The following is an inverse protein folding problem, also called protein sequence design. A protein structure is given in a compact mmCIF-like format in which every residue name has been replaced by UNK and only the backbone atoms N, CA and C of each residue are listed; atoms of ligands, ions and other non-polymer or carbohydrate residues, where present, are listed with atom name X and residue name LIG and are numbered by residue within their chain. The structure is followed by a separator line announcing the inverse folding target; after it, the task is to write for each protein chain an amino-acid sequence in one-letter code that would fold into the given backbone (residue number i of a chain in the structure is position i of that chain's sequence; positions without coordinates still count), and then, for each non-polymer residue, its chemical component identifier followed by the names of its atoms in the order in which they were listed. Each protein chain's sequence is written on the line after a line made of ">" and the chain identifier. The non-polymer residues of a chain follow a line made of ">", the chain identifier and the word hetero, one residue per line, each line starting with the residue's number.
data_IF_296812376575
#
_entry.id   IF_296812376575
#
_cell.length_a   1.000
_cell.length_b   1.000
_cell.length_c   1.000
_cell.angle_alpha   90.00
_cell.angle_beta   90.00
_cell.angle_gamma   90.00
#
_symmetry.space_group_name_H-M   'P 1'
#
loop_
_entity.id
_entity.type
_entity.pdbx_description
1 polymer ?
#
# COMPACT_ATOMS: atom_id res chain seq x y z
N UNK A 1 -12.73 8.07 10.90
CA UNK A 1 -11.12 8.57 11.25
C UNK A 1 -11.46 9.70 10.87
N UNK A 2 -11.43 11.11 11.77
CA UNK A 2 -10.74 12.45 10.99
C UNK A 2 -10.21 12.61 9.97
N UNK A 3 -10.68 12.76 8.88
CA UNK A 3 -9.90 13.06 7.73
C UNK A 3 -9.39 14.76 7.50
N UNK A 4 -8.62 15.16 7.08
CA UNK A 4 -8.08 16.93 7.18
C UNK A 4 -8.20 16.82 5.63
N UNK A 5 -8.96 17.25 4.97
CA UNK A 5 -8.50 18.12 3.35
C UNK A 5 -8.51 19.43 3.70
N UNK A 6 -7.39 19.90 2.99
CA UNK A 6 -7.04 21.46 2.91
C UNK A 6 -6.90 21.85 2.07
N UNK A 7 -7.73 22.78 1.22
CA UNK A 7 -8.08 22.90 -0.11
C UNK A 7 -7.04 24.04 0.24
N UNK A 8 -6.10 24.46 -0.85
CA UNK A 8 -5.29 25.73 -1.07
C UNK A 8 -5.69 26.29 -2.64
N UNK A 9 -6.33 27.44 -2.84
CA UNK A 9 -6.79 28.16 -3.70
C UNK A 9 -5.95 28.85 -4.28
N UNK A 10 -5.59 28.73 -5.56
CA UNK A 10 -4.98 29.57 -6.21
C UNK A 10 -6.35 30.05 -7.50
N UNK A 11 -7.00 29.03 -7.95
CA UNK A 11 -8.05 29.66 -8.79
C UNK A 11 -9.01 28.78 -9.14
N UNK A 12 -10.56 28.49 -9.51
CA UNK A 12 -11.43 27.76 -10.07
C UNK A 12 -11.41 27.21 -11.44
N UNK A 13 -9.97 28.25 -11.28
CA UNK A 13 -10.05 27.84 -13.34
C UNK A 13 -8.61 26.82 -12.93
N UNK A 14 -8.20 25.74 -13.68
CA UNK A 14 -6.93 25.02 -14.44
C UNK A 14 -6.83 23.60 -13.44
N UNK A 15 -5.77 22.76 -13.75
CA UNK A 15 -5.93 21.68 -12.73
C UNK A 15 -5.83 21.76 -11.36
N UNK A 16 -6.27 20.40 -11.02
CA UNK A 16 -6.33 19.91 -9.44
C UNK A 16 -5.56 18.76 -8.93
N UNK A 17 -4.53 19.35 -8.23
CA UNK A 17 -3.42 18.71 -7.86
C UNK A 17 -3.44 17.98 -6.27
N UNK A 18 -3.34 16.68 -6.04
CA UNK A 18 -3.55 16.57 -4.47
C UNK A 18 -2.03 16.43 -4.26
N UNK A 19 -1.81 16.91 -3.22
CA UNK A 19 -0.22 15.95 -1.97
C UNK A 19 -1.06 15.40 -1.11
N UNK A 20 -0.55 13.76 -0.78
CA UNK A 20 -1.40 13.12 0.46
C UNK A 20 -0.23 12.91 1.54
N UNK A 21 -0.97 13.01 2.91
CA UNK A 21 0.20 12.74 3.86
C UNK A 21 -0.56 11.98 4.71
N UNK A 22 0.22 10.66 4.86
CA UNK A 22 0.22 9.91 5.50
C UNK A 22 0.51 9.98 7.11
N UNK A 23 0.25 9.91 8.19
CA UNK A 23 0.42 10.05 9.90
C UNK A 23 0.35 9.19 10.28
N UNK A 24 -0.36 7.98 10.39
CA UNK A 24 -0.53 7.10 11.44
C UNK A 24 0.65 6.20 11.80
N UNK A 25 0.84 5.20 12.70
CA UNK A 25 1.98 5.08 13.42
C UNK A 25 1.79 3.40 13.81
N UNK A 26 3.17 2.35 13.92
CA UNK A 26 2.78 1.18 14.14
C UNK A 26 2.85 0.54 15.75
N UNK A 27 2.12 0.01 16.32
CA UNK A 27 1.98 -0.52 17.20
C UNK A 27 3.44 -0.86 17.93
N UNK A 28 3.84 -0.06 18.97
CA UNK A 28 4.82 -0.76 19.91
C UNK A 28 5.97 0.05 19.77
N UNK A 29 5.98 0.23 17.81
CA UNK A 29 7.04 0.83 17.56
C UNK A 29 6.88 2.37 16.68
N UNK A 30 5.83 2.98 16.89
CA UNK A 30 5.87 4.28 16.58
C UNK A 30 5.81 4.73 15.03
N UNK A 31 6.69 5.23 14.75
CA UNK A 31 6.74 5.60 13.42
C UNK A 31 7.83 5.15 12.67
N UNK A 32 7.73 3.63 12.30
CA UNK A 32 8.57 2.76 12.27
C UNK A 32 8.98 2.81 10.40
N UNK A 33 7.81 3.34 10.01
CA UNK A 33 7.45 3.38 8.51
C UNK A 33 7.72 4.92 8.12
N UNK A 34 8.78 5.98 8.83
CA UNK A 34 8.27 7.10 8.66
C UNK A 34 7.37 8.73 7.56
N UNK A 35 5.79 8.03 8.04
CA UNK A 35 4.73 8.83 7.94
C UNK A 35 4.55 9.85 8.29
N UNK A 36 5.60 10.45 10.10
CA UNK A 36 5.87 11.71 10.29
C UNK A 36 6.70 12.65 8.81
N UNK A 37 7.50 11.75 8.43
CA UNK A 37 8.35 12.76 7.51
C UNK A 37 7.40 12.86 6.14
N UNK A 38 6.37 11.79 5.16
CA UNK A 38 5.97 11.81 4.90
C UNK A 38 4.88 12.74 4.89
N UNK A 39 4.27 13.26 6.02
CA UNK A 39 3.35 14.19 6.08
C UNK A 39 4.35 15.58 6.35
N UNK A 40 5.59 15.70 6.82
CA UNK A 40 6.26 16.68 6.80
C UNK A 40 6.29 17.28 5.87
N UNK A 41 7.18 16.30 4.88
CA UNK A 41 7.47 16.40 3.32
C UNK A 41 6.50 17.41 2.49
N UNK A 42 5.40 16.17 2.56
CA UNK A 42 4.02 16.86 1.84
C UNK A 42 3.17 18.63 2.25
N UNK A 43 3.48 18.48 3.89
CA UNK A 43 2.99 19.96 4.23
C UNK A 43 3.95 20.85 3.94
N UNK A 44 5.01 20.76 3.86
CA UNK A 44 6.30 21.76 3.10
C UNK A 44 6.08 21.75 1.79
N UNK A 45 5.74 21.16 1.23
CA UNK A 45 5.74 21.43 -0.38
C UNK A 45 4.58 21.86 -0.54
N UNK A 46 3.33 21.61 0.09
CA UNK A 46 1.99 22.68 -0.22
C UNK A 46 1.99 24.11 0.25
N UNK A 47 2.96 24.02 1.46
CA UNK A 47 3.17 25.67 1.99
C UNK A 47 4.06 26.45 0.84
N UNK A 48 4.80 25.55 0.65
CA UNK A 48 5.64 26.22 -1.02
C UNK A 48 4.99 26.59 -1.94
N UNK A 49 4.15 25.53 -2.92
CA UNK A 49 3.39 25.97 -3.45
C UNK A 49 2.17 27.11 -3.27
N UNK A 50 1.55 27.03 -2.67
CA UNK A 50 1.06 28.11 -1.82
C UNK A 50 1.65 29.34 -1.87
N UNK A 51 2.78 29.51 -1.46
CA UNK A 51 3.46 30.93 -1.53
C UNK A 51 4.10 31.32 -2.71
N UNK A 52 4.27 30.36 -3.80
CA UNK A 52 4.28 30.73 -5.41
C UNK A 52 3.41 30.75 -6.22
N UNK A 53 1.68 30.03 -5.78
CA UNK A 53 0.96 30.50 -6.30
C UNK A 53 0.29 32.12 -6.09
N UNK A 54 0.38 32.96 -4.92
CA UNK A 54 0.25 33.93 -4.03
C UNK A 54 1.12 35.07 -4.83
N UNK A 55 2.34 34.45 -5.00
CA UNK A 55 3.56 35.66 -6.08
C UNK A 55 3.30 35.78 -7.14
N UNK A 56 2.58 34.18 -7.76
CA UNK A 56 2.34 34.49 -9.39
C UNK A 56 0.97 34.46 -9.60
N UNK A 57 0.74 35.45 -10.33
CA UNK A 57 -0.84 34.93 -10.77
C UNK A 57 -1.03 34.34 -12.10
N UNK A 58 -0.39 34.08 -12.55
CA UNK A 58 -0.18 33.13 -13.82
C UNK A 58 -0.52 32.11 -13.45
N UNK A 59 0.31 31.10 -12.10
CA UNK A 59 -0.81 30.19 -11.73
C UNK A 59 -1.69 30.07 -11.14
N UNK A 60 -2.06 28.88 -12.37
CA UNK A 60 -4.09 28.81 -12.03
C UNK A 60 -4.03 27.29 -12.06
N UNK A 61 -4.96 26.91 -10.80
CA UNK A 61 -4.88 25.53 -10.48
C UNK A 61 -5.73 25.78 -8.73
N UNK A 62 -5.79 24.23 -8.39
CA UNK A 62 -6.16 23.91 -7.48
C UNK A 62 -5.08 22.87 -6.50
N UNK A 63 -4.40 23.18 -5.22
CA UNK A 63 -3.78 22.21 -4.62
C UNK A 63 -4.70 21.68 -3.18
N UNK A 64 -4.80 20.30 -3.31
CA UNK A 64 -5.51 19.62 -1.99
C UNK A 64 -4.49 19.13 -1.72
N UNK A 65 -4.56 19.76 -0.55
CA UNK A 65 -3.92 18.42 1.10
C UNK A 65 -4.49 17.74 1.59
N UNK A 66 -4.37 16.37 1.35
CA UNK A 66 -5.20 15.10 1.96
C UNK A 66 -4.35 14.55 2.89
N UNK A 67 -5.03 14.83 4.14
CA UNK A 67 -4.54 13.63 5.15
C UNK A 67 -5.41 12.36 4.89
N UNK A 68 -4.32 11.51 5.14
CA UNK A 68 -4.56 10.09 4.71
C UNK A 68 -4.50 9.06 5.73
N UNK A 69 -5.22 8.61 6.70
CA UNK A 69 -4.91 7.93 7.79
C UNK A 69 -4.86 6.44 7.32
N UNK A 70 -4.24 5.45 8.78
CA UNK A 70 -4.70 4.11 8.44
C UNK A 70 -4.05 3.14 6.90
N UNK A 71 -2.68 3.63 6.59
CA UNK A 71 -2.07 3.04 5.45
C UNK A 71 -1.46 1.65 5.65
N UNK A 72 -1.19 1.68 7.36
CA UNK A 72 -0.58 0.43 7.87
C UNK A 72 -1.64 -0.80 7.99
N UNK A 73 -2.76 -0.73 7.39
CA UNK A 73 -3.62 -1.65 7.28
C UNK A 73 -5.08 -1.64 7.27
N UNK A 74 -5.38 -0.18 6.94
CA UNK A 74 -6.76 -0.14 7.66
C UNK A 74 -6.85 0.88 5.97
N UNK A 75 -6.55 1.04 4.75
CA UNK A 75 -6.62 0.75 3.77
C UNK A 75 -7.47 2.82 3.72
N UNK A 76 -6.76 3.77 4.61
CA UNK A 76 -7.57 4.83 4.74
C UNK A 76 -7.79 5.47 3.22
N UNK A 77 -6.67 5.26 2.22
CA UNK A 77 -7.24 5.95 1.20
C UNK A 77 -8.34 5.55 0.31
N UNK A 78 -8.37 4.14 0.32
CA UNK A 78 -9.55 3.30 -0.38
C UNK A 78 -10.95 3.68 0.40
N UNK A 79 -11.34 3.86 1.70
CA UNK A 79 -12.21 4.11 2.01
C UNK A 79 -12.64 6.05 1.34
N UNK A 80 -11.27 7.15 1.55
CA UNK A 80 -11.55 8.05 0.69
C UNK A 80 -11.56 8.23 -0.47
N UNK A 81 -11.60 7.50 -1.77
CA UNK A 81 -11.90 7.40 -2.93
C UNK A 81 -13.05 6.66 -3.11
N UNK A 82 -13.68 5.81 -1.91
CA UNK A 82 -15.23 5.23 -1.81
C UNK A 82 -16.00 6.61 -1.48
N UNK A 83 -15.53 7.38 -1.03
CA UNK A 83 -16.32 8.65 -0.31
C UNK A 83 -16.23 9.88 -1.43
N UNK A 84 -15.48 9.62 -2.87
CA UNK A 84 -15.69 10.51 -3.88
C UNK A 84 -14.21 11.70 -3.62
N UNK A 85 -13.64 11.46 -2.20
CA UNK A 85 -12.74 12.36 -2.33
C UNK A 85 -11.37 12.82 -3.41
N UNK A 86 -11.25 11.96 -4.10
CA UNK A 86 -10.41 11.97 -5.36
C UNK A 86 -11.15 12.33 -6.82
N UNK A 87 -12.50 12.66 -6.56
CA UNK A 87 -13.01 13.20 -7.98
C UNK A 87 -12.55 14.62 -7.94
N UNK A 88 -12.58 14.77 -9.02
CA UNK A 88 -12.23 16.30 -9.79
C UNK A 88 -10.14 16.54 -9.55
N UNK A 89 -9.20 15.14 -9.24
CA UNK A 89 -8.25 15.20 -8.60
C UNK A 89 -7.59 14.88 -10.20
N UNK A 90 -6.93 15.96 -10.69
CA UNK A 90 -5.66 15.40 -12.12
C UNK A 90 -4.90 15.31 -11.84
N UNK A 91 -4.11 15.25 -10.52
CA UNK A 91 -2.75 14.32 -10.52
C UNK A 91 -2.77 14.08 -8.91
N UNK A 92 -2.04 13.15 -8.35
CA UNK A 92 -2.17 13.07 -7.13
C UNK A 92 -0.29 12.25 -6.31
N UNK A 93 0.03 12.90 -6.09
CA UNK A 93 1.63 12.52 -5.37
C UNK A 93 1.89 12.84 -3.79
N UNK A 94 2.91 12.13 -3.25
CA UNK A 94 3.28 11.78 -2.24
C UNK A 94 4.55 10.90 -2.53
N UNK A 95 5.66 10.99 -1.39
CA UNK A 95 7.14 10.72 -0.90
C UNK A 95 7.34 9.90 0.42
N UNK A 96 8.34 8.78 -0.05
CA UNK A 96 8.19 7.94 1.05
C UNK A 96 9.62 7.95 1.53
N UNK A 97 9.93 7.92 2.88
CA UNK A 97 11.08 7.58 3.24
C UNK A 97 11.77 6.19 3.37
N UNK A 98 12.69 5.99 2.83
CA UNK A 98 13.45 4.40 2.51
C UNK A 98 14.92 4.58 3.50
N UNK A 99 15.34 3.56 3.02
CA UNK A 99 16.90 3.12 3.08
C UNK A 99 17.86 3.90 1.76
N UNK A 100 16.83 3.82 0.83
CA UNK A 100 17.35 3.75 -0.67
C UNK A 100 16.40 4.77 -1.48
N UNK A 101 16.70 5.71 -2.45
CA UNK A 101 16.07 6.02 -2.95
C UNK A 101 15.46 5.19 -4.12
N UNK A 102 14.38 5.77 -4.63
CA UNK A 102 13.58 4.79 -5.97
C UNK A 102 12.94 5.39 -6.05
N UNK A 103 12.83 6.69 -7.67
CA UNK A 103 11.59 7.22 -8.32
C UNK A 103 10.87 6.39 -8.71
N UNK A 104 10.89 5.51 -9.47
CA UNK A 104 10.24 3.99 -9.78
C UNK A 104 9.40 2.87 -8.89
N UNK A 105 9.12 2.88 -8.01
CA UNK A 105 9.03 1.85 -6.73
C UNK A 105 8.37 1.12 -7.27
N UNK A 106 8.16 -0.30 -7.28
CA UNK A 106 7.41 -1.56 -7.53
C UNK A 106 6.56 -1.74 -6.22
N UNK A 107 5.75 -1.78 -5.59
CA UNK A 107 4.90 -2.24 -5.02
C UNK A 107 3.79 -3.44 -5.24
N UNK A 108 3.37 -4.05 -4.26
CA UNK A 108 2.65 -5.56 -4.04
C UNK A 108 1.38 -5.22 -4.34
N UNK A 109 0.57 -5.58 -4.70
CA UNK A 109 -0.99 -5.80 -4.53
C UNK A 109 -1.18 -7.00 -3.07
N UNK A 110 -2.19 -6.86 -2.79
CA UNK A 110 -2.45 -7.77 -0.64
C UNK A 110 -3.55 -7.44 -0.96
N UNK A 111 -3.90 -9.29 -0.67
CA UNK A 111 -5.22 -9.60 0.46
C UNK A 111 -4.99 -9.95 1.58
N UNK A 112 -6.10 -10.37 2.73
CA UNK A 112 -6.09 -11.10 3.47
C UNK A 112 -7.37 -11.56 3.96
N UNK A 113 -7.25 -12.88 3.55
CA UNK A 113 -8.71 -13.80 4.06
C UNK A 113 -8.76 -14.48 5.60
N UNK A 114 -9.82 -14.23 5.98
CA UNK A 114 -10.67 -14.44 7.29
C UNK A 114 -10.74 -16.12 6.78
N UNK A 115 -10.66 -17.62 7.30
CA UNK A 115 -11.14 -18.24 7.02
C UNK A 115 -11.59 -19.20 7.96
N UNK A 116 -12.67 -19.91 8.31
CA UNK A 116 -13.16 -20.43 9.14
C UNK A 116 -13.53 -22.06 8.62
N UNK A 117 -13.03 -23.07 9.52
CA UNK A 117 -13.49 -23.87 9.21
C UNK A 117 -14.52 -24.72 10.56
N UNK A 118 -16.04 -25.52 10.23
CA UNK A 118 -16.59 -26.05 11.20
C UNK A 118 -16.92 -27.24 10.94
N UNK A 119 -17.08 -27.75 11.89
CA UNK A 119 -16.89 -29.35 12.23
C UNK A 119 -18.18 -29.86 12.70
N UNK A 120 -17.20 -30.92 14.06
CA UNK A 120 -18.08 -31.26 14.97
C UNK A 120 -17.12 -32.25 16.06
N UNK A 121 -18.01 -31.84 17.41
CA UNK A 121 -17.00 -32.17 18.55
C UNK A 121 -17.35 -33.52 19.03
N UNK A 122 -16.48 -34.50 19.81
CA UNK A 122 -16.94 -35.46 19.60
C UNK A 122 -15.42 -35.95 20.67
N UNK A 123 -15.98 -36.62 21.72
CA UNK A 123 -15.02 -37.43 22.48
C UNK A 123 -13.32 -38.03 22.08
N UNK A 124 -12.51 -37.45 21.99
CA UNK A 124 -11.36 -37.90 20.92
C UNK A 124 -11.04 -38.91 21.41
N UNK A 125 -11.11 -39.69 22.59
CA UNK A 125 -10.41 -40.89 23.04
C UNK A 125 -11.63 -42.35 23.14
N UNK A 126 -13.09 -41.60 22.99
CA UNK A 126 -13.87 -42.50 23.69
C UNK A 126 -14.79 -42.89 21.97
N UNK A 127 -15.25 -41.75 21.07
CA UNK A 127 -15.98 -41.96 20.00
C UNK A 127 -15.71 -40.77 19.12
N UNK A 128 -14.38 -40.98 18.53
CA UNK A 128 -14.02 -40.03 17.26
C UNK A 128 -14.35 -40.27 16.20
N UNK A 129 -15.31 -41.37 15.87
CA UNK A 129 -16.25 -41.10 14.89
C UNK A 129 -17.38 -40.51 14.48
N UNK A 130 -17.76 -40.12 15.57
CA UNK A 130 -19.26 -39.33 15.82
C UNK A 130 -18.70 -38.09 15.25
N UNK A 131 -17.26 -37.38 15.56
CA UNK A 131 -16.59 -36.19 15.46
C UNK A 131 -16.59 -35.68 13.85
N UNK A 132 -15.98 -34.38 13.39
CA UNK A 132 -15.47 -34.09 11.60
C UNK A 132 -14.57 -32.66 12.68
N UNK A 133 -13.55 -32.96 12.63
CA UNK A 133 -11.90 -32.60 12.94
C UNK A 133 -11.78 -31.00 12.36
N UNK A 134 -12.19 -30.12 12.57
CA UNK A 134 -12.03 -28.32 12.53
C UNK A 134 -10.29 -28.31 12.39
N UNK A 135 -9.47 -28.96 13.04
CA UNK A 135 -8.69 -28.89 13.46
C UNK A 135 -7.80 -29.15 12.50
N UNK A 136 -7.93 -30.33 12.01
CA UNK A 136 -7.44 -31.21 10.94
C UNK A 136 -7.34 -30.27 9.57
N UNK A 137 -8.79 -30.14 9.44
CA UNK A 137 -9.12 -28.91 8.19
C UNK A 137 -8.41 -28.26 8.15
N UNK A 138 -7.67 -27.25 9.39
CA UNK A 138 -6.63 -26.30 8.87
C UNK A 138 -5.22 -26.53 8.92
N UNK A 139 -5.21 -28.00 9.05
CA UNK A 139 -3.47 -28.45 9.29
C UNK A 139 -3.56 -28.60 7.72
N UNK A 140 -4.64 -29.08 7.44
CA UNK A 140 -4.39 -30.00 5.90
C UNK A 140 -4.54 -28.50 5.15
N UNK A 141 -5.04 -27.63 5.28
CA UNK A 141 -5.15 -26.11 4.09
C UNK A 141 -4.06 -25.77 4.53
N UNK A 142 -2.98 -25.99 5.42
CA UNK A 142 -1.91 -25.24 5.50
C UNK A 142 -1.00 -25.85 5.20
N UNK A 143 -0.64 -27.18 4.88
CA UNK A 143 -0.26 -27.87 3.99
C UNK A 143 -0.57 -27.86 2.59
N UNK A 144 -1.54 -28.23 2.47
CA UNK A 144 -1.81 -27.98 0.85
C UNK A 144 -1.11 -26.69 0.26
N UNK A 145 -1.12 -25.50 1.34
CA UNK A 145 -0.46 -24.17 1.19
C UNK A 145 1.10 -24.25 0.78
N UNK A 146 1.13 -25.00 1.97
CA UNK A 146 2.84 -25.43 1.65
C UNK A 146 3.71 -26.39 0.57
N UNK A 147 2.62 -27.16 0.07
CA UNK A 147 3.36 -27.78 -1.41
C UNK A 147 2.47 -26.90 -2.51
N UNK A 148 1.74 -26.25 -2.56
CA UNK A 148 1.49 -25.18 -3.69
C UNK A 148 2.58 -24.14 -3.98
N UNK A 149 3.19 -23.31 -2.90
CA UNK A 149 4.41 -22.95 -2.83
C UNK A 149 5.48 -22.85 -3.16
N UNK A 150 5.33 -24.37 -3.98
CA UNK A 150 6.54 -25.13 -5.17
C UNK A 150 6.08 -24.43 -6.52
N UNK A 151 5.02 -24.28 -7.12
CA UNK A 151 4.54 -24.39 -8.09
C UNK A 151 3.97 -22.66 -7.98
N UNK A 152 4.06 -21.63 -7.51
CA UNK A 152 3.86 -20.49 -7.45
C UNK A 152 5.34 -19.85 -8.31
N UNK A 153 5.08 -18.07 -8.53
CA UNK A 153 5.89 -17.38 -9.22
C UNK A 153 6.63 -17.27 -8.10
N UNK A 154 8.18 -16.87 -8.40
CA UNK A 154 9.30 -16.18 -7.30
C UNK A 154 8.73 -15.12 -6.58
N UNK A 155 7.91 -14.15 -7.15
CA UNK A 155 7.32 -12.69 -7.05
C UNK A 155 6.17 -12.96 -5.95
N UNK A 156 5.44 -13.84 -6.30
CA UNK A 156 4.29 -14.17 -5.15
C UNK A 156 4.94 -14.85 -3.81
N UNK A 157 3.73 -14.59 -2.98
CA UNK A 157 3.72 -14.46 -1.64
C UNK A 157 2.79 -15.12 -1.03
N UNK A 158 3.07 -15.76 -0.08
CA UNK A 158 1.66 -16.88 0.80
C UNK A 158 1.83 -16.71 2.02
N UNK A 159 1.32 -15.74 3.04
CA UNK A 159 1.71 -16.28 4.02
C UNK A 159 0.17 -16.71 4.94
N UNK A 160 0.52 -17.93 6.06
CA UNK A 160 -1.30 -17.91 6.50
C UNK A 160 -0.29 -18.26 7.98
N UNK A 161 -1.41 -18.49 9.15
CA UNK A 161 -1.15 -18.63 9.95
C UNK A 161 -2.37 -19.64 10.42
N UNK A 162 -2.56 -20.41 11.43
CA UNK A 162 -4.09 -20.65 12.43
C UNK A 162 -3.80 -19.71 13.95
N UNK A 163 -5.48 -19.33 13.49
CA UNK A 163 -5.39 -18.28 14.74
C UNK A 163 -6.12 -18.84 16.09
N UNK A 164 -7.15 -20.20 15.64
CA UNK A 164 -8.09 -20.82 16.72
C UNK A 164 -7.96 -22.33 16.40
N UNK A 165 -7.62 -23.40 16.97
CA UNK A 165 -7.18 -24.88 16.85
C UNK A 165 -7.75 -25.40 17.55
N UNK A 166 -8.44 -25.15 18.55
CA UNK A 166 -8.96 -25.93 19.19
C UNK A 166 -8.99 -25.81 20.77
N UNK A 167 -9.73 -26.21 21.94
CA UNK A 167 -9.32 -25.91 23.58
C UNK A 167 -8.62 -26.89 24.53
N UNK A 168 -8.68 -28.09 23.82
CA UNK A 168 -8.35 -29.31 25.05
C UNK A 168 -8.24 -30.36 24.02
N UNK A 169 -7.17 -31.49 24.36
CA UNK A 169 -6.80 -32.38 23.37
C UNK A 169 -7.70 -33.94 23.34
N UNK A 170 -8.69 -33.10 24.28
CA UNK A 170 -9.40 -34.87 24.91
C UNK A 170 -11.02 -34.50 23.96
N UNK A 171 -11.18 -33.10 23.59
CA UNK A 171 -11.87 -33.03 22.96
C UNK A 171 -12.10 -32.18 21.17
N UNK A 172 -12.44 -33.32 19.95
CA UNK A 172 -12.03 -33.46 18.82
C UNK A 172 -13.19 -31.39 18.44
N UNK A 173 -11.73 -30.83 17.73
CA UNK A 173 -12.48 -29.58 17.74
C UNK A 173 -13.49 -29.39 16.24
N UNK A 174 -14.43 -28.80 16.71
CA UNK A 174 -15.83 -28.29 15.80
C UNK A 174 -15.19 -27.18 15.41
N UNK A 175 -14.84 -25.97 15.64
CA UNK A 175 -14.28 -24.94 14.80
C UNK A 175 -12.43 -24.66 14.91
N UNK A 176 -12.35 -24.02 14.01
CA UNK A 176 -10.33 -23.95 13.52
C UNK A 176 -10.33 -22.22 12.88
N UNK A 177 -9.76 -21.59 13.32
CA UNK A 177 -9.34 -20.21 12.43
C UNK A 177 -8.37 -19.97 11.71
N UNK A 178 -8.14 -19.67 10.74
CA UNK A 178 -6.65 -19.48 9.92
C UNK A 178 -6.97 -17.58 9.26
N UNK A 179 -5.94 -17.18 8.90
CA UNK A 179 -5.57 -16.10 8.11
C UNK A 179 -4.28 -16.37 7.44
N UNK A 180 -4.91 -15.70 6.48
CA UNK A 180 -3.98 -15.76 4.81
C UNK A 180 -3.96 -14.96 3.85
N UNK A 181 -2.75 -14.17 4.02
CA UNK A 181 -2.18 -13.66 2.92
C UNK A 181 -1.44 -13.71 1.86
N UNK A 182 -2.10 -12.67 0.64
CA UNK A 182 -1.23 -13.27 -0.23
C UNK A 182 -0.74 -11.80 -1.06
N UNK A 183 0.23 -11.78 -1.62
CA UNK A 183 0.61 -10.96 -2.37
C UNK A 183 1.04 -11.09 -3.75
N UNK A 184 0.85 -10.31 -4.87
CA UNK A 184 1.39 -10.43 -5.92
C UNK A 184 1.78 -8.84 -6.86
N UNK A 185 2.68 -9.19 -7.94
CA UNK A 185 3.46 -8.00 -8.86
C UNK A 185 2.02 -7.27 -9.29
N UNK A 186 1.01 -8.00 -9.58
CA UNK A 186 -0.50 -7.37 -10.22
C UNK A 186 -1.51 -7.93 -10.38
N UNK A 187 -2.62 -7.25 -10.43
CA UNK A 187 -4.22 -8.01 -10.06
C UNK A 187 -4.43 -9.18 -10.56
N UNK A 188 -4.05 -9.03 -11.72
CA UNK A 188 -4.26 -10.09 -12.62
C UNK A 188 -3.94 -11.45 -12.03
N UNK A 189 -2.51 -11.43 -11.59
CA UNK A 189 -1.43 -12.41 -10.82
C UNK A 189 -2.30 -12.65 -9.84
N UNK A 190 -2.52 -11.66 -8.98
CA UNK A 190 -3.22 -11.87 -7.60
C UNK A 190 -4.76 -12.87 -7.78
N UNK A 191 -5.44 -12.45 -9.07
CA UNK A 191 -6.67 -13.40 -9.27
C UNK A 191 -6.53 -15.26 -9.54
N UNK A 192 -4.96 -15.08 -9.90
CA UNK A 192 -4.76 -16.20 -10.26
C UNK A 192 -4.59 -17.07 -8.91
N UNK A 193 -3.43 -16.53 -8.37
CA UNK A 193 -2.96 -17.33 -6.83
C UNK A 193 -4.12 -17.57 -5.99
N UNK A 194 -4.90 -16.21 -5.95
CA UNK A 194 -6.28 -16.56 -5.38
C UNK A 194 -7.48 -17.86 -5.26
N UNK A 195 -7.11 -17.86 -6.63
CA UNK A 195 -8.67 -18.74 -7.24
C UNK A 195 -7.74 -20.40 -6.83
N UNK A 196 -6.80 -20.75 -6.75
CA UNK A 196 -5.43 -21.84 -6.28
C UNK A 196 -5.49 -21.54 -4.67
N UNK A 197 -5.61 -21.06 -4.25
CA UNK A 197 -5.59 -20.47 -2.44
C UNK A 197 -6.56 -20.94 -2.20
N UNK A 198 -7.54 -20.51 -2.28
CA UNK A 198 -9.43 -21.19 -2.20
C UNK A 198 -9.73 -22.48 -2.61
N UNK A 199 -8.69 -23.21 -3.59
CA UNK A 199 -8.73 -24.01 -3.69
C UNK A 199 -8.35 -25.31 -2.58
N UNK A 200 -7.35 -24.75 -1.91
CA UNK A 200 -6.59 -25.27 -0.46
C UNK A 200 -7.77 -25.41 0.73
N UNK A 201 -8.62 -23.84 0.50
CA UNK A 201 -8.96 -24.15 1.84
C UNK A 201 -10.56 -25.21 1.69
N UNK A 202 -10.91 -25.31 0.52
CA UNK A 202 -12.11 -26.24 -0.19
C UNK A 202 -12.02 -27.73 -0.09
N UNK A 203 -11.00 -27.77 -0.54
CA UNK A 203 -10.03 -29.15 -0.83
C UNK A 203 -10.24 -29.47 0.98
N UNK A 204 -9.10 -29.05 2.24
CA UNK A 204 -9.12 -29.33 3.17
C UNK A 204 -10.53 -29.85 3.81
N UNK A 205 -10.93 -28.61 4.29
CA UNK A 205 -12.75 -28.76 4.07
C UNK A 205 -13.50 -29.85 3.65
N UNK A 206 -13.27 -30.55 2.36
CA UNK A 206 -14.09 -31.77 2.37
C UNK A 206 -13.35 -32.70 2.41
N UNK A 207 -11.68 -33.31 2.63
CA UNK A 207 -11.35 -34.15 3.12
C UNK A 207 -11.67 -34.29 4.25
N UNK A 208 -11.91 -33.40 5.11
CA UNK A 208 -12.23 -34.08 6.43
C UNK A 208 -13.51 -34.03 7.00
N UNK A 209 -14.38 -33.53 6.31
CA UNK A 209 -15.82 -34.16 6.07
C UNK A 209 -16.72 -32.35 6.75
N UNK A 210 -15.60 -31.46 6.89
CA UNK A 210 -16.07 -29.94 7.64
C UNK A 210 -16.30 -29.46 6.28
N UNK A 211 -17.33 -28.38 7.27
CA UNK A 211 -17.72 -26.89 6.11
C UNK A 211 -16.41 -25.90 6.36
N UNK A 212 -16.61 -24.58 5.16
CA UNK A 212 -15.69 -23.72 5.33
C UNK A 212 -15.86 -22.51 4.80
N UNK A 213 -16.08 -21.44 5.52
CA UNK A 213 -16.43 -19.97 5.16
C UNK A 213 -14.96 -19.34 5.21
N UNK A 214 -15.28 -18.59 3.88
CA UNK A 214 -13.48 -18.13 3.48
C UNK A 214 -14.32 -16.22 2.87
N UNK A 215 -13.34 -15.15 3.40
CA UNK A 215 -13.77 -13.88 2.99
C UNK A 215 -12.45 -12.79 3.16
N UNK A 216 -12.46 -12.14 2.28
CA UNK A 216 -10.82 -11.52 2.38
C UNK A 216 -11.76 -9.87 2.60
N UNK A 217 -10.98 -9.26 3.07
CA UNK A 217 -10.58 -7.58 3.63
C UNK A 217 -11.11 -6.75 2.18
N UNK A 218 -12.26 -6.54 1.82
CA UNK A 218 -11.86 -5.82 0.14
C UNK A 218 -11.60 -4.11 0.82
N UNK A 219 -11.76 -3.74 1.61
CA UNK A 219 -11.76 -2.59 2.42
C UNK A 219 -10.11 -2.11 2.20
N UNK A 220 -9.65 -3.46 2.62
CA UNK A 220 -7.89 -3.17 2.43
C UNK A 220 -7.33 -4.40 1.78
N UNK A 221 -7.64 -4.11 0.61
CA UNK A 221 -7.25 -4.95 -0.85
C UNK A 221 -6.64 -3.74 -1.65
N UNK A 222 -5.32 -4.02 -1.43
CA UNK A 222 -4.20 -2.84 -1.51
C UNK A 222 -3.57 -3.49 -3.19
N UNK A 223 -3.89 -2.21 -4.26
CA UNK A 223 -3.26 -1.97 -5.44
C UNK A 223 -1.61 -2.44 -5.66
N UNK A 224 -1.22 -2.92 -6.38
CA UNK A 224 0.39 -1.94 -7.04
C UNK A 224 -0.01 -1.05 -7.61
N UNK A 225 1.30 -0.39 -7.34
CA UNK A 225 1.33 1.20 -7.70
C UNK A 225 1.93 1.28 -8.93
N UNK A 226 1.32 1.67 -9.61
CA UNK A 226 0.99 2.27 -11.28
C UNK A 226 1.98 3.96 -10.87
N UNK A 227 3.39 3.68 -11.24
CA UNK A 227 4.16 5.16 -11.44
C UNK A 227 3.59 5.68 -12.67
N UNK A 228 2.90 7.26 -12.66
CA UNK A 228 2.80 7.69 -13.76
C UNK A 228 4.39 8.19 -14.08
N UNK A 229 5.00 8.00 -15.40
CA UNK A 229 6.08 7.85 -16.06
C UNK A 229 6.58 9.20 -16.20
N UNK A 230 5.34 10.37 -17.08
CA UNK A 230 5.88 11.62 -17.11
C UNK A 230 5.89 12.86 -15.64
N UNK A 231 5.22 12.83 -14.54
CA UNK A 231 4.96 12.83 -13.62
C UNK A 231 6.30 12.48 -12.79
N UNK A 232 6.85 11.28 -12.61
CA UNK A 232 8.25 10.33 -12.15
C UNK A 232 9.38 10.90 -12.90
N UNK A 233 9.90 11.33 -14.41
CA UNK A 233 10.27 11.54 -14.72
C UNK A 233 10.50 13.38 -14.37
N UNK A 234 9.83 14.34 -13.98
CA UNK A 234 9.75 15.63 -14.27
C UNK A 234 10.21 15.77 -12.55
N UNK A 235 9.84 14.88 -11.98
CA UNK A 235 10.32 14.64 -10.47
C UNK A 235 11.87 14.64 -10.33
N UNK A 236 11.76 13.71 -11.25
CA UNK A 236 13.53 13.12 -11.14
C UNK A 236 14.40 14.15 -11.59
N UNK A 237 13.95 14.97 -12.89
CA UNK A 237 14.72 15.94 -12.74
C UNK A 237 14.92 17.37 -11.96
N UNK A 238 14.03 17.62 -10.84
CA UNK A 238 14.23 17.95 -10.31
C UNK A 238 15.00 17.74 -8.57
N UNK A 239 14.68 16.41 -8.59
CA UNK A 239 15.77 15.52 -7.73
C UNK A 239 16.96 15.63 -8.07
N UNK A 240 17.24 15.42 -8.95
CA UNK A 240 18.74 15.49 -9.23
C UNK A 240 19.51 16.90 -9.43
N UNK A 241 19.06 17.95 -9.90
CA UNK A 241 19.47 19.38 -9.60
C UNK A 241 19.40 19.79 -8.30
N UNK A 242 18.52 18.73 -7.27
CA UNK A 242 18.99 19.11 -5.93
C UNK A 242 19.99 18.17 -5.25
N UNK A 243 20.43 17.44 -5.48
CA UNK A 243 21.22 16.70 -5.53
C UNK A 243 21.23 14.95 -4.83
N UNK A 244 19.66 15.02 -5.27
CA UNK A 244 18.95 13.83 -4.53
C UNK A 244 19.17 12.93 -6.01
N UNK A 245 20.13 11.74 -6.26
CA UNK A 245 20.31 11.21 -7.27
C UNK A 245 19.14 9.71 -6.76
N UNK A 246 18.50 9.24 -7.80
CA UNK A 246 17.65 8.11 -7.84
C UNK A 246 18.98 6.70 -7.78
N UNK A 247 18.89 5.97 -6.66
CA UNK A 247 19.21 4.69 -6.66
C UNK A 247 19.55 3.72 -7.29
N UNK A 248 20.62 2.76 -7.15
CA UNK A 248 21.53 2.20 -8.00
C UNK A 248 20.28 1.02 -8.65
N UNK A 249 20.34 0.76 -10.22
CA UNK A 249 19.51 -0.10 -10.48
C UNK A 249 18.71 -1.46 -9.83
N UNK A 250 20.02 -1.82 -9.05
CA UNK A 250 19.81 -3.14 -8.25
C UNK A 250 18.47 -3.04 -7.43
N UNK A 251 18.18 -1.66 -6.81
CA UNK A 251 16.92 -1.26 -6.01
C UNK A 251 15.98 -1.04 -6.56
N UNK A 252 15.97 -0.79 -7.96
CA UNK A 252 15.36 -0.80 -8.81
C UNK A 252 13.83 -2.01 -9.21
N UNK A 253 14.64 -3.22 -9.04
CA UNK A 253 14.47 -4.72 -8.95
C UNK A 253 13.71 -5.33 -7.95
N UNK A 254 13.57 -4.16 -6.38
CA UNK A 254 13.30 -4.37 -5.63
C UNK A 254 11.54 -4.34 -5.80
N UNK A 255 10.66 -5.25 -5.31
CA UNK A 255 9.36 -5.30 -5.05
C UNK A 255 9.48 -5.01 -3.25
N UNK A 256 8.72 -3.23 -3.13
CA UNK A 256 8.44 -3.02 -2.43
C UNK A 256 7.61 -3.61 -1.50
N UNK A 257 6.74 -3.10 -0.37
CA UNK A 257 5.56 -3.58 0.53
C UNK A 257 4.72 -2.97 -0.03
N UNK A 258 3.08 -2.82 0.28
CA UNK A 258 2.36 -2.44 -0.52
C UNK A 258 1.42 -1.55 0.39
N UNK A 259 1.21 -0.59 -0.13
CA UNK A 259 0.48 0.37 0.14
C UNK A 259 -0.94 1.10 -0.47
N UNK A 260 -2.01 1.59 0.03
CA UNK A 260 -3.14 1.99 -0.41
C UNK A 260 -3.32 3.45 -1.32
N UNK A 261 -1.97 3.66 -1.56
CA UNK A 261 -1.36 4.39 -3.00
C UNK A 261 -1.87 3.94 -4.27
N UNK A 262 -1.24 2.61 -4.38
CA UNK A 262 -1.66 1.54 -5.04
C UNK A 262 -3.06 2.23 -5.38
N UNK A 263 -4.47 2.10 -4.87
CA UNK A 263 -5.53 2.14 -5.43
C UNK A 263 -5.76 3.39 -6.06
N UNK A 264 -5.13 5.01 -5.29
CA UNK A 264 -5.54 5.67 -5.59
C UNK A 264 -4.84 5.84 -7.41
N UNK A 265 -3.24 5.10 -7.55
CA UNK A 265 -2.81 5.21 -8.94
C UNK A 265 -3.54 4.20 -9.91
N UNK A 266 -4.53 3.78 -9.85
CA UNK A 266 -5.35 3.23 -10.86
C UNK A 266 -6.56 3.89 -10.80
N UNK A 267 -7.09 5.21 -9.90
CA UNK A 267 -8.07 6.40 -11.02
C UNK A 267 -7.14 7.29 -11.03
N UNK A 268 -6.32 8.09 -10.86
CA UNK A 268 -5.69 8.66 -10.84
C UNK A 268 -4.21 9.20 -11.33
N UNK A 269 -3.81 9.76 -12.01
CA UNK A 269 -2.28 9.73 -12.19
C UNK A 269 -0.93 10.27 -11.22
N UNK A 270 -0.71 9.44 -10.82
CA UNK A 270 0.03 9.18 -9.70
C UNK A 270 1.26 8.78 -9.10
N UNK A 271 2.28 9.53 -8.12
CA UNK A 271 3.56 9.22 -7.86
C UNK A 271 3.67 9.14 -6.29
N UNK A 272 4.83 8.07 -6.04
CA UNK A 272 5.13 7.78 -4.72
C UNK A 272 6.84 7.43 -4.57
N UNK A 273 7.47 8.44 -4.82
CA UNK A 273 8.76 7.98 -4.82
C UNK A 273 9.14 7.89 -3.46
N UNK A 274 10.52 6.80 -3.56
CA UNK A 274 10.44 6.63 -2.18
C UNK A 274 12.26 7.50 -1.94
N UNK A 275 12.83 8.13 -1.54
CA UNK A 275 13.75 8.83 -1.02
C UNK A 275 14.76 8.35 0.20
N UNK A 276 15.39 8.84 0.11
CA UNK A 276 16.53 8.08 1.26
C UNK A 276 16.64 9.19 2.51
N UNK A 277 16.67 8.18 3.83
CA UNK A 277 17.40 8.95 5.02
C UNK A 277 18.27 8.24 5.50
N UNK A 278 19.00 8.97 6.14
CA UNK A 278 20.14 8.37 7.24
C UNK A 278 20.36 7.25 7.99
N UNK A 279 19.85 5.96 7.97
CA UNK A 279 19.44 5.18 8.45
C UNK A 279 20.13 3.56 8.53
N UNK A 280 20.53 2.62 9.50
CA UNK A 280 21.17 1.53 9.84
C UNK A 280 19.51 0.97 9.54
N UNK A 281 18.39 0.84 10.05
CA UNK A 281 17.27 0.16 9.86
C UNK A 281 16.76 0.46 8.80
N UNK A 282 15.74 -0.90 8.50
CA UNK A 282 14.87 -0.83 7.76
C UNK A 282 13.41 -0.32 7.97
N UNK A 283 12.58 -0.18 7.15
CA UNK A 283 11.35 0.77 8.00
C UNK A 283 10.80 -0.81 8.07
N UNK A 284 9.64 -0.43 9.28
CA UNK A 284 9.47 -1.37 10.47
C UNK A 284 9.69 -2.20 11.52
N UNK A 285 11.09 -1.01 12.05
CA UNK A 285 12.07 -1.65 12.66
C UNK A 285 12.47 -0.64 13.62
N UNK A 286 12.54 -0.92 14.94
CA UNK A 286 12.79 0.23 16.12
C UNK A 286 13.97 1.14 15.51
N UNK A 287 15.10 0.80 14.91
CA UNK A 287 16.13 1.92 14.26
C UNK A 287 15.28 2.65 13.14
N UNK A 288 14.37 2.38 12.47
CA UNK A 288 14.32 2.93 11.50
C UNK A 288 13.32 4.18 12.02
N UNK A 289 12.68 3.80 13.26
CA UNK A 289 11.65 5.02 14.40
C UNK A 289 12.62 5.94 14.63
N UNK A 290 13.72 5.50 15.37
CA UNK A 290 14.83 6.18 15.89
C UNK A 290 15.45 7.44 14.50
N UNK A 291 15.47 6.33 14.18
CA UNK A 291 16.01 7.25 12.49
C UNK A 291 15.10 8.77 11.35
N UNK A 292 13.48 7.89 11.69
CA UNK A 292 12.81 9.02 11.19
C UNK A 292 12.34 10.01 12.14
N UNK A 293 12.96 10.05 13.56
CA UNK A 293 12.82 11.13 14.29
C UNK A 293 13.99 11.92 14.21
N UNK A 294 15.41 11.50 13.89
CA UNK A 294 16.61 12.11 14.07
C UNK A 294 16.70 13.36 13.04
N UNK A 295 17.36 14.79 13.56
CA UNK A 295 17.53 15.63 13.04
C UNK A 295 18.26 15.93 11.47
N UNK A 296 18.93 14.44 11.54
CA UNK A 296 19.55 14.23 10.48
C UNK A 296 18.51 14.01 9.12
N UNK A 297 17.55 13.29 9.53
CA UNK A 297 16.60 13.04 8.29
C UNK A 297 15.66 14.43 8.06
N UNK A 298 16.04 15.63 8.54
CA UNK A 298 15.07 16.78 7.96
C UNK A 298 15.47 17.17 6.96
N UNK A 299 16.99 17.15 6.51
CA UNK A 299 17.62 17.67 5.23
C UNK A 299 17.26 17.07 4.20
N UNK A 300 17.42 15.87 3.67
CA UNK A 300 16.71 15.13 3.02
C UNK A 300 15.00 15.08 2.56
N UNK A 301 14.51 15.20 3.96
CA UNK A 301 12.84 15.52 3.71
C UNK A 301 12.38 17.06 3.39
N UNK A 302 13.06 18.07 3.68
CA UNK A 302 12.92 18.94 3.28
C UNK A 302 13.19 19.39 1.66
N UNK A 303 14.34 18.45 1.13
CA UNK A 303 14.97 18.47 -0.19
C UNK A 303 14.08 17.53 -1.00
N UNK A 304 13.77 16.87 -0.44
CA UNK A 304 12.58 16.24 -1.11
C UNK A 304 10.29 16.49 -1.24
N UNK A 305 10.43 17.12 -0.48
CA UNK A 305 9.24 18.40 -0.12
C UNK A 305 9.38 19.30 -1.27
N UNK A 306 10.78 20.17 -1.23
CA UNK A 306 10.46 20.65 -2.74
C UNK A 306 10.76 20.42 -3.82
N UNK A 307 10.97 19.37 -4.09
CA UNK A 307 10.97 18.15 -5.21
C UNK A 307 9.73 17.96 -5.49
N UNK A 308 8.77 17.81 -4.75
CA UNK A 308 7.72 17.48 -4.79
C UNK A 308 6.56 18.72 -5.13
N UNK A 309 6.95 19.91 -4.73
CA UNK A 309 6.15 21.31 -5.13
C UNK A 309 6.70 21.68 -6.25
N UNK A 310 8.11 21.86 -6.90
CA UNK A 310 8.68 22.22 -7.93
C UNK A 310 7.80 21.04 -9.10
N UNK A 311 7.13 19.92 -8.93
CA UNK A 311 6.71 19.21 -9.59
C UNK A 311 5.39 19.52 -9.60
N UNK A 312 4.67 19.83 -8.71
CA UNK A 312 3.14 20.18 -8.77
C UNK A 312 3.18 21.74 -9.28
N UNK A 313 4.19 22.52 -8.98
CA UNK A 313 3.94 23.94 -10.32
C UNK A 313 4.44 23.56 -11.68
N UNK A 314 5.03 22.79 -11.93
CA UNK A 314 5.11 21.90 -13.19
C UNK A 314 4.12 21.86 -14.09
N UNK A 315 2.95 21.43 -13.21
CA UNK A 315 1.66 21.02 -13.41
C UNK A 315 0.82 22.64 -13.41
N UNK A 316 0.87 23.52 -12.87
CA UNK A 316 0.37 24.32 -13.34
C UNK A 316 0.69 25.68 -14.16
N UNK A 317 2.06 25.36 -13.96
CA UNK A 317 2.52 26.40 -15.29
C UNK A 317 2.37 25.95 -16.87
N UNK A 318 2.27 24.30 -17.42
CA UNK A 318 2.08 24.11 -18.33
C UNK A 318 0.80 23.03 -18.42
N UNK A 319 -0.05 23.43 -18.89
CA UNK A 319 -1.27 22.59 -19.56
C UNK A 319 -1.07 21.32 -20.51
N UNK A 320 0.52 21.50 -21.19
CA UNK A 320 0.43 20.42 -21.86
C UNK A 320 1.37 19.43 -21.23
N UNK A 321 1.61 19.70 -19.94
CA UNK A 321 2.37 18.57 -18.93
C UNK A 321 1.44 17.91 -18.32
N UNK A 322 -0.02 18.31 -18.04
CA UNK A 322 -0.87 17.57 -17.24
C UNK A 322 -1.68 16.74 -18.68
N UNK A 323 -1.56 17.77 -20.15
CA UNK A 323 -2.00 16.65 -21.01
C UNK A 323 -1.45 15.02 -21.69
N UNK A 324 -0.29 15.00 -20.78
CA UNK A 324 1.02 14.09 -21.44
C UNK A 324 0.69 13.07 -20.30
N UNK A 325 0.43 13.97 -18.66
CA UNK A 325 0.58 12.98 -17.55
C UNK A 325 -1.37 12.29 -17.56
N UNK A 326 -2.19 12.30 -18.32
CA UNK A 326 -3.33 11.92 -18.40
C UNK A 326 -3.59 11.34 -19.39
N UNK A 327 -2.90 11.27 -20.82
CA UNK A 327 -2.36 10.58 -22.08
C UNK A 327 -1.53 8.81 -21.66
N UNK A 328 -0.40 9.39 -20.94
CA UNK A 328 0.35 8.05 -20.19
C UNK A 328 -0.17 7.77 -19.26
N UNK A 329 -1.37 7.64 -18.30
CA UNK A 329 -2.05 7.52 -17.09
C UNK A 329 -2.95 6.59 -18.18
N UNK A 330 -3.67 6.17 -19.59
CA UNK A 330 -4.24 5.70 -19.84
C UNK A 330 -3.68 4.70 -20.90
N UNK A 331 -2.74 4.73 -21.08
CA UNK A 331 -1.39 3.82 -21.11
C UNK A 331 -0.84 2.90 -20.09
N UNK A 332 -1.18 3.58 -19.05
CA UNK A 332 -0.22 2.68 -17.73
C UNK A 332 -1.28 1.70 -17.15
N UNK A 333 -2.49 2.43 -16.97
CA UNK A 333 -3.53 1.37 -16.97
C UNK A 333 -3.86 0.00 -17.55
N UNK A 334 -4.14 0.15 -18.73
CA UNK A 334 -4.89 -0.79 -19.91
C UNK A 334 -3.11 -1.80 -20.20
N UNK A 335 -1.74 -1.02 -19.78
CA UNK A 335 -0.60 -2.25 -19.67
C UNK A 335 -0.70 -3.13 -18.26
N UNK A 336 -1.65 -3.12 -17.12
CA UNK A 336 -1.54 -4.32 -15.79
C UNK A 336 -2.98 -4.63 -15.86
#
# INVERSE_FOLDING_TARGET
>A
MPVTIIDIFASDVGPTVAILLEYDALPEIGHACGHNLIAEAGLAAAIAVKAAMEEDAELKGKLVVMGTPAEEGGGGKIQLLELGAFEGIDAAMMVHPARVTNIFPRTLCNIRYSVQFKGKEAHAGACPWEGRNALDAAVSCYLNIAQLRQHIKPSWKIQAIITKGGTIPNIIPSAADMEVHMRTPTRSELKTLRTRVEACFTSAATATGCDVQFRYDEANAYENLITNKVLANIFKEYAERLGLNDGPDKVKRILFGSTDMGNISHVVPAIHPFYTIPSEGVNHTKRFTEASGAPEAQTPTLLIGKTLAMTALQIFKSPQVLEEVKKNFEIDIVDE
#
